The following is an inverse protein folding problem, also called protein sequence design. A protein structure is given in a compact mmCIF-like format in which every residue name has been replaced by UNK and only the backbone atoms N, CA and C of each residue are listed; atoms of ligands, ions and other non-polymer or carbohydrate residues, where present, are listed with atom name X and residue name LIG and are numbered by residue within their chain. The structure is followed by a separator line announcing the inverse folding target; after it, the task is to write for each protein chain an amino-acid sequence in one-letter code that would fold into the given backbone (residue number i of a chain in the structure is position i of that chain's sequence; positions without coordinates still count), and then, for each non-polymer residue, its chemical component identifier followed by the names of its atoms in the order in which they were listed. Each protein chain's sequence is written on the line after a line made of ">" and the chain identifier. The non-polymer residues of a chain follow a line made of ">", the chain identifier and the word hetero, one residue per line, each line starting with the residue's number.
data_IF_183547182336
#
_entry.id   IF_183547182336
#
_cell.length_a   1.000
_cell.length_b   1.000
_cell.length_c   1.000
_cell.angle_alpha   90.00
_cell.angle_beta   90.00
_cell.angle_gamma   90.00
#
_symmetry.space_group_name_H-M   'P 1'
#
loop_
_entity.id
_entity.type
_entity.pdbx_description
1 polymer ?
#
# COMPACT_ATOMS: atom_id res chain seq x y z
N UNK A 1 -14.64 5.15 36.30
CA UNK A 1 -13.09 6.14 35.29
C UNK A 1 -12.02 4.89 35.15
N UNK A 2 -12.04 3.92 35.97
CA UNK A 2 -10.55 3.15 36.20
C UNK A 2 -10.55 2.19 35.22
N UNK A 3 -11.80 1.10 34.63
CA UNK A 3 -11.63 0.08 33.50
C UNK A 3 -11.65 1.05 32.17
N UNK A 4 -11.24 2.03 31.61
CA UNK A 4 -11.12 2.49 30.55
C UNK A 4 -9.92 2.24 29.93
N UNK A 5 -8.63 2.63 30.73
CA UNK A 5 -7.50 2.23 31.14
C UNK A 5 -6.69 0.99 30.52
N UNK A 6 -7.66 -0.14 31.10
CA UNK A 6 -7.46 -1.34 31.10
C UNK A 6 -7.81 -1.41 29.39
N UNK A 7 -8.87 -0.34 28.69
CA UNK A 7 -9.10 -1.15 26.99
C UNK A 7 -8.25 -0.99 25.91
N UNK A 8 -7.05 -0.31 26.35
CA UNK A 8 -6.38 0.05 25.55
C UNK A 8 -4.68 -1.38 25.39
N UNK A 9 -5.39 -1.95 26.15
CA UNK A 9 -4.10 -3.01 26.16
C UNK A 9 -4.34 -4.33 24.95
N UNK A 10 -3.17 -5.33 24.76
CA UNK A 10 -3.03 -6.15 23.40
C UNK A 10 -3.10 -6.80 24.14
N UNK A 11 -4.00 -7.83 23.26
CA UNK A 11 -4.07 -9.49 23.49
C UNK A 11 -3.53 -10.31 22.27
N UNK A 12 -2.52 -10.84 22.63
CA UNK A 12 -1.68 -11.84 21.46
C UNK A 12 -2.62 -12.99 21.57
N UNK A 13 -3.36 -13.51 20.56
CA UNK A 13 -3.57 -14.98 19.92
C UNK A 13 -3.59 -15.31 18.67
N UNK A 14 -2.60 -16.70 18.77
CA UNK A 14 -2.01 -16.68 17.67
C UNK A 14 -2.63 -16.70 16.55
N UNK A 15 -3.71 -16.92 16.35
CA UNK A 15 -4.95 -16.96 15.51
C UNK A 15 -5.67 -15.63 15.21
N UNK A 16 -5.18 -14.64 16.20
CA UNK A 16 -6.41 -13.39 15.98
C UNK A 16 -5.03 -12.19 17.12
N UNK A 17 -4.88 -11.40 16.27
CA UNK A 17 -3.90 -10.27 16.93
C UNK A 17 -5.59 -9.20 16.95
N UNK A 18 -5.81 -8.61 18.52
CA UNK A 18 -6.75 -7.76 18.92
C UNK A 18 -5.80 -6.25 18.97
N UNK A 19 -6.76 -5.44 18.75
CA UNK A 19 -6.02 -3.97 19.60
C UNK A 19 -7.21 -3.22 19.12
N UNK A 20 -6.99 -1.81 19.63
CA UNK A 20 -7.49 -0.65 19.40
C UNK A 20 -7.81 0.01 18.25
N UNK A 21 -8.68 0.16 17.35
CA UNK A 21 -8.46 0.44 16.12
C UNK A 21 -7.80 2.22 15.98
N UNK A 22 -8.58 3.44 17.26
CA UNK A 22 -7.85 4.44 16.98
C UNK A 22 -5.83 4.60 17.45
N UNK A 23 -5.57 3.27 17.90
CA UNK A 23 -4.24 3.40 18.13
C UNK A 23 -3.55 2.48 17.29
N UNK A 24 -4.23 1.60 16.64
CA UNK A 24 -3.67 0.88 15.18
C UNK A 24 -3.52 1.57 14.18
N UNK A 25 -4.62 3.03 13.74
CA UNK A 25 -4.53 3.91 13.19
C UNK A 25 -3.82 4.94 13.25
N UNK A 26 -3.39 5.35 14.03
CA UNK A 26 -2.01 6.38 14.89
C UNK A 26 -0.74 5.87 14.24
N UNK A 27 -0.65 4.39 14.98
CA UNK A 27 0.58 3.35 14.38
C UNK A 27 0.79 3.20 13.27
N UNK A 28 -0.17 2.98 11.77
CA UNK A 28 -0.24 2.99 10.81
C UNK A 28 0.22 4.27 10.00
N UNK A 29 -0.45 5.44 10.38
CA UNK A 29 -0.24 6.69 10.06
C UNK A 29 1.42 7.16 10.15
N UNK A 30 1.77 6.66 11.43
CA UNK A 30 2.61 7.63 11.54
C UNK A 30 4.46 6.81 10.70
N UNK A 31 4.11 4.87 10.44
CA UNK A 31 4.55 4.57 9.63
C UNK A 31 4.21 4.86 7.86
N UNK A 32 3.10 5.21 7.77
CA UNK A 32 2.90 5.50 6.57
C UNK A 32 3.79 7.32 6.55
N UNK A 33 3.31 7.75 7.06
CA UNK A 33 3.99 9.14 7.22
C UNK A 33 5.86 9.29 6.87
N UNK A 34 6.55 7.95 7.72
CA UNK A 34 7.90 8.25 7.27
C UNK A 34 7.65 7.82 5.81
N UNK A 35 7.20 6.99 5.42
CA UNK A 35 7.38 5.99 4.35
C UNK A 35 7.30 7.24 3.16
N UNK A 36 6.29 7.91 3.52
CA UNK A 36 5.56 9.07 1.95
C UNK A 36 6.16 10.34 2.31
N UNK A 37 7.18 10.39 3.37
CA UNK A 37 7.99 11.68 3.15
C UNK A 37 9.41 11.29 2.89
N UNK A 38 9.50 9.89 2.68
CA UNK A 38 10.63 9.47 2.21
C UNK A 38 10.45 9.72 0.59
N UNK A 39 9.13 9.00 0.15
CA UNK A 39 8.86 9.07 -0.99
C UNK A 39 8.80 10.68 -1.48
N UNK A 40 7.91 11.47 -1.15
CA UNK A 40 8.10 12.80 -1.90
C UNK A 40 9.70 13.46 -1.76
N UNK A 41 10.60 13.31 -0.43
CA UNK A 41 11.73 13.73 -0.52
C UNK A 41 12.73 13.22 -1.68
N UNK A 42 11.83 11.62 -2.17
CA UNK A 42 12.78 11.39 -3.89
C UNK A 42 12.46 11.80 -4.80
N UNK A 43 10.85 11.98 -4.73
CA UNK A 43 9.85 12.68 -5.73
C UNK A 43 10.73 13.72 -6.45
N UNK A 44 10.43 15.26 -5.03
CA UNK A 44 11.30 16.26 -5.53
C UNK A 44 12.78 16.71 -5.59
N UNK A 45 13.53 15.63 -5.60
CA UNK A 45 14.89 15.47 -5.70
C UNK A 45 15.17 15.38 -7.22
N UNK A 46 14.04 14.78 -7.96
CA UNK A 46 14.07 14.47 -9.48
C UNK A 46 14.24 15.55 -10.46
N UNK A 47 15.09 15.47 -11.64
CA UNK A 47 15.43 16.65 -12.02
C UNK A 47 14.11 17.55 -12.82
N UNK A 48 13.73 18.75 -12.68
CA UNK A 48 13.02 19.65 -13.21
C UNK A 48 12.66 19.29 -14.45
N UNK A 49 11.26 19.28 -15.07
CA UNK A 49 10.89 19.15 -16.63
C UNK A 49 11.85 20.73 -17.28
N UNK A 50 12.02 20.38 -18.24
CA UNK A 50 12.76 21.42 -19.28
C UNK A 50 12.00 22.40 -19.77
N UNK A 51 10.61 22.03 -19.97
CA UNK A 51 9.82 22.91 -20.50
C UNK A 51 8.81 23.47 -19.22
N UNK A 52 8.32 24.13 -18.95
CA UNK A 52 7.38 24.85 -18.17
C UNK A 52 5.88 23.82 -17.95
N UNK A 53 5.26 23.41 -19.48
CA UNK A 53 3.95 22.90 -19.41
C UNK A 53 4.14 21.86 -19.61
N UNK A 54 5.49 20.84 -19.45
CA UNK A 54 5.00 19.61 -18.78
C UNK A 54 5.27 19.25 -17.45
N UNK A 55 4.74 17.86 -17.13
CA UNK A 55 4.79 17.11 -15.55
C UNK A 55 6.16 16.73 -15.90
N UNK A 56 6.87 16.99 -15.59
CA UNK A 56 8.45 16.57 -15.39
C UNK A 56 8.83 15.02 -14.78
N UNK A 57 9.88 14.07 -14.70
CA UNK A 57 9.60 13.28 -14.00
C UNK A 57 9.11 13.14 -12.38
N UNK A 58 9.36 14.14 -11.58
CA UNK A 58 8.92 13.86 -10.43
C UNK A 58 7.53 14.60 -10.42
N UNK A 59 6.55 14.94 -11.03
CA UNK A 59 5.70 15.74 -11.17
C UNK A 59 4.48 15.00 -10.73
N UNK A 60 4.10 13.41 -11.32
CA UNK A 60 3.33 12.80 -10.90
C UNK A 60 3.12 11.93 -9.13
N UNK A 61 4.72 11.92 -8.74
CA UNK A 61 5.08 11.12 -8.06
C UNK A 61 4.98 12.36 -7.05
N UNK A 62 5.27 13.46 -7.04
CA UNK A 62 5.25 14.52 -5.61
C UNK A 62 3.91 14.81 -6.45
N UNK A 63 2.83 14.82 -6.83
CA UNK A 63 1.38 15.09 -6.12
C UNK A 63 0.73 13.71 -5.55
N UNK A 64 1.02 12.57 -6.05
CA UNK A 64 0.57 11.47 -5.55
C UNK A 64 1.25 11.48 -3.78
N UNK A 65 2.68 12.06 -3.62
CA UNK A 65 2.82 11.88 -1.84
C UNK A 65 2.01 12.99 -1.67
N UNK A 66 1.87 13.92 -1.93
CA UNK A 66 1.18 15.49 -1.29
C UNK A 66 -0.31 14.98 -0.92
N UNK A 67 -0.99 14.63 -2.12
CA UNK A 67 -2.33 14.06 -1.68
C UNK A 67 -2.60 12.85 -0.60
N UNK A 68 -1.31 12.13 -0.96
CA UNK A 68 -1.56 11.09 0.25
C UNK A 68 -0.77 11.21 1.45
N UNK A 69 -0.24 12.36 1.63
CA UNK A 69 0.28 12.99 3.29
C UNK A 69 -0.81 13.78 3.87
N UNK A 70 -1.46 14.39 2.88
CA UNK A 70 -2.90 15.30 3.06
C UNK A 70 -3.82 14.20 4.08
N UNK A 71 -3.93 13.13 3.19
CA UNK A 71 -5.28 12.03 3.58
C UNK A 71 -4.19 11.59 5.21
N UNK A 72 -3.49 10.97 5.15
CA UNK A 72 -2.43 10.41 6.20
C UNK A 72 -3.29 10.85 7.35
N UNK A 73 -2.57 12.40 7.76
CA UNK A 73 -2.92 13.23 8.45
C UNK A 73 -4.13 13.64 8.79
N UNK A 74 -5.18 13.73 7.67
CA UNK A 74 -6.44 13.88 7.95
C UNK A 74 -7.52 12.25 8.65
N UNK A 75 -6.49 11.05 8.40
CA UNK A 75 -6.57 9.90 9.19
C UNK A 75 -6.64 9.98 10.85
N UNK A 76 -5.25 10.61 10.99
CA UNK A 76 -4.34 10.53 11.88
C UNK A 76 -5.31 11.48 13.11
N UNK A 77 -5.72 13.11 12.55
CA UNK A 77 -6.65 13.43 13.24
C UNK A 77 -8.00 12.98 13.74
N UNK A 78 -8.85 12.06 12.81
CA UNK A 78 -10.06 11.42 13.11
C UNK A 78 -9.71 10.32 13.92
N UNK A 79 -8.52 9.75 14.03
CA UNK A 79 -8.22 8.76 15.17
C UNK A 79 -7.63 9.39 16.77
N UNK A 80 -7.60 10.75 16.51
CA UNK A 80 -6.88 11.30 18.01
C UNK A 80 -8.12 11.75 18.29
N UNK A 81 -9.19 12.21 17.68
CA UNK A 81 -10.37 12.11 17.47
C UNK A 81 -11.67 11.19 18.42
N UNK A 82 -11.17 10.36 18.08
CA UNK A 82 -11.89 9.16 18.50
C UNK A 82 -11.45 8.80 20.00
N UNK A 83 -10.08 9.07 19.86
CA UNK A 83 -9.68 8.19 21.28
C UNK A 83 -9.97 9.39 22.60
N UNK A 84 -10.37 10.74 22.27
CA UNK A 84 -10.74 11.56 22.88
C UNK A 84 -12.32 11.39 23.46
N UNK A 85 -13.17 10.97 22.46
CA UNK A 85 -14.62 11.06 22.34
C UNK A 85 -14.43 9.50 23.18
N UNK A 86 -15.74 10.02 24.59
CA UNK A 86 -16.18 8.87 25.34
C UNK A 86 -17.25 7.69 24.87
N UNK A 87 -16.77 7.60 23.42
CA UNK A 87 -17.69 6.64 22.86
C UNK A 87 -16.89 4.98 22.73
N UNK A 88 -17.50 3.29 23.00
CA UNK A 88 -16.44 2.47 23.09
C UNK A 88 -15.61 2.21 22.09
N UNK A 89 -14.65 2.04 22.62
CA UNK A 89 -13.40 2.00 21.75
C UNK A 89 -13.77 0.36 20.83
N UNK A 90 -13.63 0.72 19.30
CA UNK A 90 -13.47 -0.26 18.67
C UNK A 90 -12.56 -1.25 18.27
N UNK A 91 -12.56 -2.28 18.64
CA UNK A 91 -11.74 -3.48 18.59
C UNK A 91 -11.64 -4.12 17.05
N UNK A 92 -10.11 -4.02 16.57
CA UNK A 92 -9.94 -5.07 15.15
C UNK A 92 -9.43 -6.08 15.42
N UNK A 93 -9.78 -7.30 14.50
CA UNK A 93 -8.96 -8.77 14.54
C UNK A 93 -8.38 -8.97 13.65
N UNK A 94 -7.23 -9.07 13.41
CA UNK A 94 -6.10 -9.23 12.41
C UNK A 94 -6.58 -11.09 11.82
N UNK A 95 -7.25 -11.85 11.61
CA UNK A 95 -7.47 -13.28 11.46
C UNK A 95 -6.58 -13.64 10.70
N UNK A 96 -5.44 -13.65 9.81
CA UNK A 96 -4.61 -13.83 9.19
C UNK A 96 -3.46 -13.14 8.84
N UNK A 97 -2.66 -12.93 10.20
CA UNK A 97 -1.47 -12.53 9.68
C UNK A 97 -0.13 -12.77 9.30
N UNK A 98 0.17 -13.81 9.01
CA UNK A 98 0.68 -14.56 8.01
C UNK A 98 0.90 -13.82 6.75
N UNK A 99 -0.39 -13.94 6.17
CA UNK A 99 -1.01 -13.80 4.90
C UNK A 99 -0.72 -12.46 4.35
N UNK A 100 -1.52 -11.85 5.50
CA UNK A 100 -0.94 -10.35 5.46
C UNK A 100 0.94 -10.35 5.30
N UNK A 101 1.61 -10.78 6.09
CA UNK A 101 2.94 -10.75 6.16
C UNK A 101 3.54 -10.80 4.19
N UNK A 102 3.05 -12.19 4.00
CA UNK A 102 3.30 -13.02 2.65
C UNK A 102 3.44 -11.88 1.63
N UNK A 103 1.76 -11.02 2.18
CA UNK A 103 1.99 -10.59 0.32
C UNK A 103 2.60 -9.17 1.00
N UNK A 104 3.03 -8.98 1.88
CA UNK A 104 3.83 -7.74 1.85
C UNK A 104 5.30 -7.94 1.26
N UNK A 105 5.45 -9.44 1.82
CA UNK A 105 6.72 -9.66 1.37
C UNK A 105 6.70 -9.93 -0.64
N UNK A 106 5.72 -10.48 -1.04
CA UNK A 106 5.93 -10.43 -2.10
C UNK A 106 5.81 -9.02 -2.97
N UNK A 107 4.63 -8.23 -2.52
CA UNK A 107 5.11 -6.90 -2.98
C UNK A 107 6.62 -5.80 -2.89
N UNK A 108 7.06 -6.37 -1.87
CA UNK A 108 8.65 -6.20 -1.93
C UNK A 108 9.57 -6.91 -2.87
N UNK A 109 9.23 -8.16 -2.87
CA UNK A 109 10.22 -8.96 -3.97
C UNK A 109 9.95 -8.51 -5.19
N UNK A 110 8.21 -7.75 -5.70
CA UNK A 110 8.02 -7.64 -6.97
C UNK A 110 8.94 -6.69 -7.13
N UNK A 111 9.29 -5.01 -5.89
CA UNK A 111 9.98 -4.24 -6.32
C UNK A 111 11.38 -4.75 -6.72
N UNK A 112 12.09 -5.83 -6.11
CA UNK A 112 13.42 -5.89 -6.31
C UNK A 112 14.04 -6.73 -7.45
N UNK A 113 12.85 -8.03 -8.00
CA UNK A 113 13.34 -8.30 -8.83
C UNK A 113 12.87 -7.65 -10.33
N UNK A 114 11.60 -6.53 -10.20
CA UNK A 114 11.51 -5.94 -10.89
C UNK A 114 12.19 -5.90 -12.20
N UNK A 115 13.48 -5.02 -12.48
CA UNK A 115 14.16 -4.49 -13.28
C UNK A 115 14.85 -5.83 -13.89
N UNK A 116 15.07 -7.00 -13.11
CA UNK A 116 15.54 -8.15 -13.65
C UNK A 116 14.95 -9.14 -14.39
N UNK A 117 13.60 -9.50 -14.15
CA UNK A 117 12.98 -10.08 -14.98
C UNK A 117 12.00 -9.23 -15.38
N UNK A 118 12.29 -8.08 -16.08
CA UNK A 118 11.09 -7.82 -16.90
C UNK A 118 9.48 -7.12 -16.14
N UNK A 119 8.73 -6.25 -17.04
CA UNK A 119 7.56 -5.97 -16.61
C UNK A 119 6.63 -7.29 -16.84
N UNK A 120 6.59 -7.60 -17.78
CA UNK A 120 5.32 -8.97 -18.33
C UNK A 120 5.74 -9.86 -17.29
N UNK A 121 7.07 -10.43 -17.74
CA UNK A 121 7.25 -11.43 -16.52
C UNK A 121 6.96 -11.71 -14.34
N UNK A 122 7.30 -10.18 -14.61
CA UNK A 122 7.23 -10.13 -12.43
C UNK A 122 5.46 -9.45 -12.90
N UNK A 123 4.59 -9.01 -13.59
CA UNK A 123 3.43 -8.77 -13.94
C UNK A 123 2.50 -10.19 -13.55
N UNK A 124 2.88 -11.03 -14.22
CA UNK A 124 2.10 -12.17 -14.17
C UNK A 124 2.47 -13.11 -13.22
N UNK A 125 3.39 -13.16 -12.76
CA UNK A 125 3.97 -13.71 -11.21
C UNK A 125 3.98 -13.27 -10.38
N UNK A 126 3.84 -11.89 -9.80
CA UNK A 126 2.90 -11.50 -8.77
C UNK A 126 1.53 -11.16 -8.37
N UNK A 127 1.44 -10.98 -9.57
CA UNK A 127 -0.10 -10.68 -9.56
C UNK A 127 -0.77 -12.30 -9.11
N UNK A 128 -0.33 -13.15 -9.96
CA UNK A 128 -1.20 -14.69 -9.25
C UNK A 128 -0.69 -14.75 -8.03
N UNK A 129 0.25 -14.58 -7.49
CA UNK A 129 1.28 -14.89 -6.26
C UNK A 129 0.62 -14.08 -5.41
N UNK A 130 0.03 -12.68 -5.51
CA UNK A 130 -0.75 -11.87 -4.97
C UNK A 130 -1.57 -12.43 -4.37
N UNK A 131 -2.72 -12.73 -5.53
CA UNK A 131 -4.47 -13.19 -5.39
C UNK A 131 -4.27 -14.69 -4.61
N UNK A 132 -2.87 -15.26 -5.11
CA UNK A 132 -2.91 -16.72 -3.94
C UNK A 132 -2.67 -16.30 -2.22
N UNK A 133 -1.83 -15.42 -2.36
CA UNK A 133 -1.81 -14.73 -1.01
C UNK A 133 -3.31 -14.39 -0.14
N UNK A 134 -4.23 -13.10 -1.11
CA UNK A 134 -5.39 -12.81 -0.65
C UNK A 134 -6.19 -13.89 -0.27
N UNK A 135 -6.29 -14.83 -1.04
CA UNK A 135 -6.85 -16.48 -0.85
C UNK A 135 -8.17 -16.32 -2.18
N UNK A 136 -7.75 -15.62 -3.01
CA UNK A 136 -8.63 -16.33 -4.22
C UNK A 136 -8.07 -17.57 -4.91
N UNK A 137 -8.98 -18.68 -5.27
CA UNK A 137 -9.19 -19.74 -5.68
C UNK A 137 -9.47 -19.97 -6.77
N UNK A 138 -10.55 -19.38 -7.20
CA UNK A 138 -11.55 -19.03 -8.80
C UNK A 138 -10.36 -19.21 -9.77
N UNK A 139 -9.81 -20.38 -11.12
CA UNK A 139 -9.23 -20.49 -11.55
C UNK A 139 -9.13 -19.59 -12.92
N UNK A 140 -10.24 -19.30 -13.10
CA UNK A 140 -10.64 -17.64 -14.01
C UNK A 140 -10.07 -16.72 -13.75
N UNK A 141 -10.32 -16.55 -12.40
CA UNK A 141 -9.61 -14.83 -11.99
C UNK A 141 -8.03 -15.05 -11.79
N UNK A 142 -7.71 -16.36 -11.43
CA UNK A 142 -6.09 -16.64 -11.01
C UNK A 142 -5.05 -16.56 -12.81
N UNK A 143 -5.45 -16.65 -13.42
CA UNK A 143 -5.35 -16.61 -14.86
C UNK A 143 -5.92 -15.45 -15.73
N UNK A 144 -6.78 -14.76 -15.60
CA UNK A 144 -7.31 -13.87 -16.49
C UNK A 144 -7.05 -12.88 -16.00
N UNK A 145 -6.92 -12.70 -14.85
CA UNK A 145 -6.35 -11.27 -14.41
C UNK A 145 -5.31 -10.68 -14.66
N UNK A 146 -3.91 -11.58 -14.33
CA UNK A 146 -2.64 -11.69 -14.69
C UNK A 146 -2.47 -11.06 -16.16
N UNK A 147 -3.36 -12.09 -17.03
CA UNK A 147 -3.24 -12.05 -18.29
C UNK A 147 -3.37 -10.67 -18.82
N UNK A 148 -4.71 -10.24 -18.28
CA UNK A 148 -5.46 -9.09 -18.35
C UNK A 148 -4.81 -7.82 -18.21
N UNK A 149 -4.23 -7.68 -17.06
CA UNK A 149 -3.35 -6.99 -16.99
C UNK A 149 -1.69 -6.97 -17.78
N UNK A 150 -1.12 -7.71 -17.86
CA UNK A 150 -0.14 -7.99 -18.50
C UNK A 150 -0.43 -7.55 -19.97
N UNK A 151 -1.59 -8.06 -20.76
CA UNK A 151 -2.09 -7.42 -21.87
C UNK A 151 -2.07 -5.61 -21.79
N UNK A 152 -2.77 -5.26 -21.05
CA UNK A 152 -2.76 -3.87 -20.95
C UNK A 152 -1.57 -2.87 -20.64
N UNK A 153 -0.92 -3.61 -19.80
CA UNK A 153 0.37 -2.95 -20.01
C UNK A 153 1.22 -3.00 -21.16
N UNK A 154 1.42 -4.05 -21.61
CA UNK A 154 2.20 -4.33 -23.35
C UNK A 154 1.12 -3.31 -24.37
N UNK A 155 -0.33 -3.31 -24.48
CA UNK A 155 -1.11 -2.05 -24.93
C UNK A 155 -0.57 -0.64 -25.14
N UNK A 156 -0.86 -0.60 -23.87
CA UNK A 156 -0.73 0.95 -23.40
C UNK A 156 1.00 1.30 -23.39
N UNK A 157 1.49 0.60 -22.93
CA UNK A 157 2.76 1.15 -22.76
C UNK A 157 3.81 1.14 -24.09
N UNK A 158 3.73 -0.55 -24.29
CA UNK A 158 4.45 -1.09 -25.78
C UNK A 158 4.03 0.06 -27.17
N UNK A 159 2.44 -0.29 -27.10
CA UNK A 159 2.13 -0.15 -28.42
C UNK A 159 1.59 1.41 -28.15
N UNK A 160 1.01 1.65 -27.50
CA UNK A 160 0.47 3.21 -27.54
C UNK A 160 1.50 4.34 -27.15
N UNK A 161 2.38 4.01 -26.03
CA UNK A 161 3.15 5.20 -25.91
C UNK A 161 4.23 5.07 -25.92
N UNK A 162 4.51 3.92 -27.00
CA UNK A 162 6.44 3.87 -27.26
C UNK A 162 6.87 3.24 -26.43
N UNK A 163 7.08 3.05 -25.49
CA UNK A 163 8.22 3.21 -23.96
C UNK A 163 8.40 1.62 -23.53
N UNK A 164 9.33 1.21 -24.07
CA UNK A 164 10.06 0.01 -23.82
C UNK A 164 9.95 -0.31 -22.11
N UNK A 165 9.32 -0.90 -21.24
CA UNK A 165 9.53 -1.45 -20.48
C UNK A 165 10.65 -2.19 -20.51
N UNK A 166 11.17 -2.25 -18.71
CA UNK A 166 12.10 -3.21 -18.88
C UNK A 166 11.98 -4.38 -19.52
#
# INVERSE_FOLDING_TARGET
>A
MEDYKNALGWRLRWDALRGSLPVLDLLGCAALLVVFWQYFSQASALPQPLNKIDIGAGGFPTLLAIATLIAIVAVAVAAVIRMLDPVPVTWVSIRRPFYVLATVGLLFLQSIYFEKLGALPSVLIFALLTMLACGERRPLHLIGVPLALAAFIYVVFNLALDVNLP
#
